data_IF_024832541644
#
_entry.id   IF_024832541644
#
_cell.length_a   1.000
_cell.length_b   1.000
_cell.length_c   1.000
_cell.angle_alpha   90.00
_cell.angle_beta   90.00
_cell.angle_gamma   90.00
#
_symmetry.space_group_name_H-M   'P 1'
#
loop_
_entity.id
_entity.type
_entity.pdbx_description
1 polymer ?
#
# COMPACT_ATOMS: atom_id res chain seq x y z
N UNK A 1 15.41 0.01 2.70
CA UNK A 1 14.10 0.10 2.09
C UNK A 1 13.47 -1.10 1.93
N UNK A 2 12.86 -1.51 2.92
CA UNK A 2 12.17 -2.69 3.35
C UNK A 2 11.51 -2.87 2.05
N UNK A 3 11.44 -4.10 1.69
CA UNK A 3 10.65 -4.40 0.51
C UNK A 3 8.90 -4.89 0.42
N UNK A 4 8.46 -4.56 -0.17
CA UNK A 4 6.88 -5.11 -0.59
C UNK A 4 7.06 -6.48 0.33
N UNK A 5 6.04 -6.64 1.57
CA UNK A 5 5.81 -8.26 1.78
C UNK A 5 5.71 -9.03 0.88
N UNK A 6 6.33 -10.06 0.83
CA UNK A 6 6.17 -11.13 0.75
C UNK A 6 5.21 -11.95 0.74
N UNK A 7 4.81 -12.38 -0.36
CA UNK A 7 3.68 -13.78 0.35
C UNK A 7 4.23 -14.64 1.76
N UNK A 8 5.46 -14.84 2.38
CA UNK A 8 5.93 -15.52 2.94
C UNK A 8 5.82 -14.59 4.38
N UNK A 9 6.57 -13.16 3.85
CA UNK A 9 6.36 -12.44 5.21
C UNK A 9 4.83 -12.50 5.61
N UNK A 10 4.26 -12.30 4.55
CA UNK A 10 2.72 -12.23 4.34
C UNK A 10 2.21 -13.00 5.62
N UNK A 11 2.22 -14.51 5.01
CA UNK A 11 2.05 -15.64 6.15
C UNK A 11 2.02 -15.77 7.16
N UNK A 12 3.27 -15.32 7.23
CA UNK A 12 3.89 -15.77 8.95
C UNK A 12 3.35 -14.43 9.90
N UNK A 13 3.31 -12.90 9.36
CA UNK A 13 2.60 -11.97 10.11
C UNK A 13 0.97 -12.30 10.41
N UNK A 14 0.66 -12.94 9.38
CA UNK A 14 -1.42 -13.08 9.61
C UNK A 14 -0.92 -14.45 10.50
N UNK A 15 -0.03 -15.50 11.21
CA UNK A 15 -0.09 -15.85 12.00
C UNK A 15 -0.97 -17.71 11.13
N UNK A 16 -0.62 -17.85 9.79
CA UNK A 16 -0.99 -18.92 9.29
C UNK A 16 0.20 -19.84 8.88
N UNK A 17 0.01 -20.54 8.76
CA UNK A 17 0.55 -22.30 8.43
C UNK A 17 0.32 -22.04 6.52
N UNK A 18 1.54 -22.36 5.19
CA UNK A 18 1.44 -22.24 4.18
C UNK A 18 2.16 -23.39 3.79
N UNK A 19 2.18 -24.22 3.06
CA UNK A 19 2.40 -25.19 2.44
C UNK A 19 3.32 -24.45 1.31
N UNK A 20 3.10 -23.52 0.87
CA UNK A 20 3.86 -23.00 -0.30
C UNK A 20 5.43 -22.48 0.23
N UNK A 21 5.24 -21.76 2.01
CA UNK A 21 6.18 -22.03 2.67
C UNK A 21 7.10 -23.09 3.00
N UNK A 22 6.53 -23.66 3.55
CA UNK A 22 6.73 -25.16 3.73
C UNK A 22 7.26 -25.93 2.65
N UNK A 23 6.80 -25.87 1.71
CA UNK A 23 7.33 -26.85 0.25
C UNK A 23 9.00 -25.68 -0.05
N UNK A 24 9.15 -24.62 0.41
CA UNK A 24 10.33 -23.79 0.28
C UNK A 24 11.29 -24.13 1.62
N UNK A 25 10.48 -24.39 2.16
CA UNK A 25 11.77 -24.91 3.79
C UNK A 25 12.20 -25.79 3.81
N UNK A 26 10.94 -26.88 3.67
CA UNK A 26 11.83 -28.24 3.40
C UNK A 26 12.95 -28.33 2.03
N UNK A 27 13.29 -27.20 0.76
CA UNK A 27 14.24 -27.40 0.10
C UNK A 27 15.87 -27.11 0.71
N UNK A 28 16.24 -28.35 1.13
CA UNK A 28 17.74 -28.40 1.37
C UNK A 28 18.66 -28.68 0.12
N UNK A 29 19.87 -28.34 -0.22
CA UNK A 29 20.64 -28.40 -1.03
C UNK A 29 20.53 -29.60 -2.00
N UNK A 30 20.33 -31.15 -1.56
CA UNK A 30 20.13 -31.58 -2.34
C UNK A 30 18.85 -31.88 -2.59
N UNK A 31 17.87 -31.63 -2.70
CA UNK A 31 16.17 -31.24 -2.88
C UNK A 31 15.72 -29.89 -4.05
N UNK A 32 16.53 -29.33 -4.34
CA UNK A 32 16.94 -28.25 -5.05
C UNK A 32 16.68 -28.37 -6.53
N UNK A 33 16.92 -29.94 -6.95
CA UNK A 33 16.20 -30.52 -8.19
C UNK A 33 14.75 -31.13 -8.21
N UNK A 34 13.91 -30.05 -8.09
CA UNK A 34 12.53 -29.74 -8.48
C UNK A 34 11.60 -29.89 -7.49
N UNK A 35 10.93 -29.08 -7.06
CA UNK A 35 9.20 -29.27 -6.57
C UNK A 35 8.70 -29.88 -7.80
N UNK A 36 7.79 -30.85 -7.53
CA UNK A 36 7.12 -31.37 -8.69
C UNK A 36 6.09 -30.95 -8.30
N UNK A 37 5.14 -31.01 -10.00
CA UNK A 37 4.09 -30.54 -10.42
C UNK A 37 2.96 -30.58 -9.30
N UNK A 38 3.04 -32.13 -9.30
CA UNK A 38 1.98 -31.84 -7.49
C UNK A 38 2.25 -31.24 -6.17
N UNK A 39 3.00 -31.01 -6.31
CA UNK A 39 3.13 -30.12 -4.50
C UNK A 39 2.95 -28.54 -4.73
N UNK A 40 3.05 -28.21 -6.19
CA UNK A 40 2.29 -26.70 -6.95
C UNK A 40 0.55 -26.69 -6.44
N UNK A 41 0.02 -28.11 -7.21
CA UNK A 41 -1.18 -28.25 -7.13
C UNK A 41 -2.06 -28.35 -6.29
N UNK A 42 -1.14 -29.06 -5.46
CA UNK A 42 -1.69 -29.50 -4.03
C UNK A 42 -1.29 -27.99 -2.54
N UNK A 43 -0.71 -27.23 -3.16
CA UNK A 43 0.00 -26.12 -2.42
C UNK A 43 -1.26 -24.86 -3.11
N UNK A 44 -2.13 -24.91 -4.40
CA UNK A 44 -2.67 -23.91 -5.08
C UNK A 44 -3.83 -24.00 -4.48
N UNK A 45 -4.66 -25.58 -4.12
CA UNK A 45 -5.78 -25.37 -2.99
C UNK A 45 -5.75 -24.89 -1.59
N UNK A 46 -5.14 -25.36 -0.84
CA UNK A 46 -4.65 -24.82 0.34
C UNK A 46 -4.38 -22.79 0.10
N UNK A 47 -3.25 -22.79 -0.84
CA UNK A 47 -3.31 -21.08 -0.65
C UNK A 47 -4.54 -20.17 -1.15
N UNK A 48 -5.67 -21.21 -1.96
CA UNK A 48 -6.66 -20.40 -2.14
C UNK A 48 -7.65 -20.43 -0.10
N UNK A 49 -7.19 -21.70 0.23
CA UNK A 49 -8.36 -21.93 1.19
C UNK A 49 -7.77 -20.79 2.39
N UNK A 50 -6.27 -21.06 2.54
CA UNK A 50 -5.69 -19.85 3.05
C UNK A 50 -6.07 -18.46 2.90
N UNK A 51 -5.86 -17.84 2.10
CA UNK A 51 -6.37 -16.79 1.37
C UNK A 51 -7.88 -16.59 1.88
N UNK A 52 -9.06 -17.30 1.53
CA UNK A 52 -10.14 -17.00 1.93
C UNK A 52 -10.12 -17.27 3.88
N UNK A 53 -9.63 -18.06 4.23
CA UNK A 53 -10.00 -17.77 6.00
C UNK A 53 -9.12 -16.67 6.51
N UNK A 54 -7.40 -16.29 5.91
CA UNK A 54 -6.83 -14.97 6.30
C UNK A 54 -7.94 -13.80 6.08
N UNK A 55 -8.32 -13.22 4.60
CA UNK A 55 -8.98 -12.31 4.49
C UNK A 55 -10.27 -12.45 5.42
N UNK A 56 -11.36 -13.24 5.62
CA UNK A 56 -12.43 -13.12 6.26
C UNK A 56 -11.97 -12.95 7.84
N UNK A 57 -11.10 -13.61 8.43
CA UNK A 57 -10.21 -13.40 10.05
C UNK A 57 -9.78 -11.85 10.11
N UNK A 58 -9.69 -11.04 9.20
CA UNK A 58 -8.56 -10.31 8.99
C UNK A 58 -9.01 -9.16 10.08
N UNK A 59 -10.64 -8.70 9.86
CA UNK A 59 -11.07 -7.93 10.64
C UNK A 59 -10.85 -7.98 12.21
N UNK A 60 -11.28 -9.05 12.75
CA UNK A 60 -10.92 -9.53 14.31
C UNK A 60 -8.83 -9.57 14.46
N UNK A 61 -8.20 -9.92 13.38
CA UNK A 61 -7.32 -9.61 13.73
C UNK A 61 -6.26 -8.23 13.38
N UNK A 62 -6.90 -7.20 13.00
CA UNK A 62 -6.36 -5.93 12.87
C UNK A 62 -7.51 -4.78 14.30
N UNK A 63 -8.32 -5.70 14.56
CA UNK A 63 -9.02 -5.28 15.57
C UNK A 63 -8.37 -4.44 16.53
N UNK A 64 -8.40 -2.97 17.03
CA UNK A 64 -7.23 -2.79 18.24
C UNK A 64 -6.13 -3.00 18.38
N UNK A 65 -5.19 -2.61 17.33
CA UNK A 65 -4.17 -2.98 16.93
C UNK A 65 -3.65 -1.41 16.51
N UNK A 66 -2.43 -0.78 16.62
CA UNK A 66 -1.68 0.03 16.39
C UNK A 66 -1.87 0.57 14.84
N UNK A 67 -1.72 1.76 14.29
CA UNK A 67 -1.96 2.12 12.85
C UNK A 67 -0.84 1.09 12.22
N UNK A 68 0.14 1.59 12.73
CA UNK A 68 2.02 0.82 12.18
C UNK A 68 1.36 -0.97 12.34
N UNK A 69 0.97 -1.49 13.38
CA UNK A 69 0.50 -3.16 13.39
C UNK A 69 -0.88 -3.47 12.36
N UNK A 70 -1.48 -2.50 12.93
CA UNK A 70 -2.56 -2.19 11.29
C UNK A 70 -2.03 -2.62 10.15
N UNK A 71 -1.26 -1.59 9.32
CA UNK A 71 -0.56 -1.35 8.27
C UNK A 71 0.09 -2.29 7.99
N UNK A 72 0.54 -2.77 8.63
CA UNK A 72 1.30 -3.87 8.13
C UNK A 72 1.00 -5.29 8.27
N UNK A 73 -0.24 -5.62 8.95
CA UNK A 73 -1.27 -6.63 8.40
C UNK A 73 -1.99 -6.34 7.12
N UNK A 74 -2.47 -5.40 7.10
CA UNK A 74 -3.06 -5.10 5.75
C UNK A 74 -2.64 -5.18 4.21
N UNK A 75 -1.06 -4.74 4.57
CA UNK A 75 -0.55 -4.98 3.50
C UNK A 75 0.36 -6.61 3.14
N UNK A 76 0.37 -7.66 3.99
CA UNK A 76 0.37 -9.12 4.08
C UNK A 76 -0.91 -9.10 3.83
N UNK A 77 -1.79 -8.57 3.99
CA UNK A 77 -3.71 -9.29 3.05
C UNK A 77 -3.49 -9.32 1.89
N UNK A 78 -3.11 -8.34 1.25
CA UNK A 78 -2.77 -7.69 0.02
C UNK A 78 -2.03 -8.39 -0.90
N UNK A 79 -0.71 -8.95 -0.02
CA UNK A 79 0.34 -9.91 -0.80
C UNK A 79 -0.20 -11.28 -1.02
N UNK A 80 -0.97 -11.88 0.26
CA UNK A 80 -1.76 -13.12 0.04
C UNK A 80 -2.86 -13.12 -0.95
N UNK A 81 -3.71 -11.98 -1.22
CA UNK A 81 -4.81 -12.07 -2.35
C UNK A 81 -4.14 -11.76 -3.59
N UNK A 82 -3.24 -11.65 -3.93
CA UNK A 82 -2.83 -11.33 -5.22
C UNK A 82 -1.91 -12.34 -6.02
N UNK A 83 -1.37 -13.42 -4.83
CA UNK A 83 -1.21 -14.81 -5.23
C UNK A 83 -2.60 -15.58 -5.17
N UNK A 84 -3.54 -15.67 -4.20
CA UNK A 84 -4.57 -16.13 -4.59
C UNK A 84 -5.85 -15.80 -5.79
N UNK A 85 -5.63 -14.69 -6.26
CA UNK A 85 -5.77 -14.33 -7.34
C UNK A 85 -5.86 -15.06 -8.61
N UNK A 86 -4.41 -14.98 -8.57
CA UNK A 86 -3.45 -16.28 -9.63
C UNK A 86 -3.81 -17.57 -9.33
N UNK A 87 -3.74 -18.11 -8.38
CA UNK A 87 -4.44 -19.78 -7.79
C UNK A 87 -5.49 -20.00 -7.74
N UNK A 88 -6.72 -19.01 -7.79
CA UNK A 88 -8.13 -18.84 -8.17
C UNK A 88 -8.49 -19.60 -9.79
N UNK A 89 -7.74 -18.73 -10.32
CA UNK A 89 -8.05 -18.35 -11.92
C UNK A 89 -7.22 -19.48 -12.33
N UNK A 90 -5.97 -20.41 -12.18
CA UNK A 90 -5.43 -21.47 -12.70
C UNK A 90 -5.82 -22.70 -12.12
N UNK A 91 -6.95 -22.91 -11.69
CA UNK A 91 -7.78 -23.90 -11.48
C UNK A 91 -9.22 -23.95 -12.00
N UNK A 92 -9.67 -22.83 -12.46
CA UNK A 92 -11.10 -22.72 -13.19
C UNK A 92 -10.33 -22.88 -14.57
N UNK A 93 -9.27 -23.14 -14.70
CA UNK A 93 -8.95 -22.92 -16.11
C UNK A 93 -8.94 -24.81 -16.43
N UNK A 94 -9.87 -25.29 -17.13
CA UNK A 94 -10.12 -27.06 -17.79
C UNK A 94 -9.17 -27.25 -17.93
N UNK A 95 -8.19 -27.67 -18.68
CA UNK A 95 -6.96 -28.32 -18.91
C UNK A 95 -6.30 -28.36 -17.60
N UNK A 96 -6.11 -27.36 -16.40
CA UNK A 96 -5.66 -27.61 -15.17
C UNK A 96 -6.67 -28.71 -14.18
N UNK A 97 -7.77 -28.84 -14.42
CA UNK A 97 -9.02 -29.09 -13.63
C UNK A 97 -8.68 -30.78 -13.99
N UNK A 98 -8.09 -30.98 -15.59
CA UNK A 98 -8.74 -32.51 -15.57
C UNK A 98 -7.07 -33.25 -15.49
N UNK A 99 -6.09 -32.39 -14.68
CA UNK A 99 -4.77 -33.19 -14.89
C UNK A 99 -4.73 -34.34 -13.57
N UNK A 100 -3.83 -35.71 -13.83
CA UNK A 100 -4.41 -36.64 -12.70
C UNK A 100 -2.72 -36.42 -12.37
N UNK A 101 -2.60 -36.61 -11.14
CA UNK A 101 -1.75 -37.20 -9.77
C UNK A 101 -0.52 -37.98 -10.89
N UNK A 102 -0.98 -38.95 -11.82
CA UNK A 102 0.03 -39.85 -13.01
C UNK A 102 0.60 -38.40 -13.32
N UNK A 103 -0.01 -37.81 -14.31
CA UNK A 103 0.48 -36.73 -15.39
C UNK A 103 1.65 -35.74 -15.09
N UNK A 104 1.54 -35.47 -13.56
CA UNK A 104 2.27 -34.65 -12.68
C UNK A 104 3.43 -35.03 -12.22
N UNK A 105 3.20 -36.39 -12.04
CA UNK A 105 4.72 -37.51 -11.91
C UNK A 105 5.67 -37.21 -13.06
N UNK A 106 4.66 -37.74 -14.27
CA UNK A 106 5.62 -37.41 -15.47
C UNK A 106 6.44 -36.42 -15.77
N UNK A 107 6.02 -35.33 -14.69
CA UNK A 107 6.86 -33.60 -15.30
C UNK A 107 8.09 -33.85 -14.25
N UNK A 108 9.21 -34.06 -15.34
CA UNK A 108 10.52 -33.60 -14.72
C UNK A 108 10.77 -32.49 -14.71
N UNK A 109 10.32 -31.09 -14.79
CA UNK A 109 10.37 -29.65 -14.75
C UNK A 109 10.55 -29.22 -13.51
N UNK A 110 11.36 -28.72 -13.42
CA UNK A 110 11.48 -27.85 -11.98
C UNK A 110 10.69 -26.86 -12.21
N UNK A 111 9.30 -26.58 -11.05
CA UNK A 111 8.92 -25.25 -11.11
C UNK A 111 9.37 -24.52 -9.88
N UNK A 112 10.04 -23.17 -10.03
CA UNK A 112 10.88 -21.79 -9.23
C UNK A 112 9.63 -21.58 -8.70
N UNK A 113 8.89 -22.08 -7.45
CA UNK A 113 7.80 -21.70 -6.42
C UNK A 113 8.57 -20.13 -5.64
N UNK A 114 9.77 -20.62 -5.67
CA UNK A 114 10.34 -19.37 -4.81
C UNK A 114 10.03 -17.78 -5.17
N UNK A 115 10.21 -17.80 -6.56
CA UNK A 115 10.03 -16.42 -7.13
C UNK A 115 8.39 -15.87 -7.05
N UNK A 116 7.34 -17.04 -6.32
CA UNK A 116 6.10 -16.99 -6.06
C UNK A 116 5.84 -16.17 -4.46
N UNK A 117 6.89 -16.61 -3.69
CA UNK A 117 6.69 -16.30 -2.25
C UNK A 117 7.52 -15.87 -1.39
N UNK A 118 8.41 -15.24 -2.30
CA UNK A 118 10.15 -14.42 -2.01
C UNK A 118 10.28 -13.20 -2.67
N UNK A 119 9.88 -13.06 -3.85
CA UNK A 119 9.27 -12.40 -4.53
C UNK A 119 8.57 -10.89 -4.06
N UNK A 120 8.92 -9.46 -4.17
CA UNK A 120 7.82 -8.51 -3.71
C UNK A 120 6.78 -8.06 -4.80
N UNK A 121 5.82 -8.10 -4.39
CA UNK A 121 4.57 -8.21 -5.06
C UNK A 121 4.29 -6.61 -5.96
N UNK A 122 3.87 -6.36 -6.86
CA UNK A 122 3.19 -4.91 -6.64
C UNK A 122 2.58 -4.61 -6.13
N UNK A 123 2.80 -3.69 -5.37
CA UNK A 123 1.58 -2.60 -4.56
C UNK A 123 1.37 -1.35 -4.81
N UNK A 124 -0.52 -1.54 -4.63
CA UNK A 124 -0.89 -0.42 -4.84
C UNK A 124 -0.07 1.45 -4.03
N UNK A 125 -0.49 2.41 -4.62
CA UNK A 125 0.04 3.66 -3.92
C UNK A 125 0.06 4.80 -4.53
N UNK A 126 -0.58 5.65 -3.64
CA UNK A 126 -1.27 7.38 -4.47
C UNK A 126 -0.12 8.00 -5.21
N UNK A 127 1.33 7.70 -4.80
CA UNK A 127 2.47 7.95 -5.52
C UNK A 127 2.36 7.60 -6.84
N UNK A 128 1.25 6.26 -7.63
CA UNK A 128 1.22 6.33 -8.97
C UNK A 128 -0.28 6.03 -9.34
N UNK A 129 -0.35 6.06 -10.56
CA UNK A 129 -1.73 5.40 -10.87
C UNK A 129 -2.12 3.90 -10.68
N UNK A 130 -2.99 3.67 -10.09
CA UNK A 130 -3.56 1.75 -9.59
C UNK A 130 -3.52 1.16 -10.98
N UNK A 131 -4.16 1.86 -12.59
CA UNK A 131 -3.20 1.43 -13.26
C UNK A 131 -2.76 0.71 -13.89
N UNK A 132 -1.62 1.03 -13.81
CA UNK A 132 -0.13 1.05 -14.02
C UNK A 132 0.27 -0.10 -12.62
N UNK A 133 -0.17 -0.56 -11.73
CA UNK A 133 -0.03 -1.23 -10.61
C UNK A 133 -0.44 -2.72 -11.32
N UNK A 134 -1.93 -2.52 -11.91
CA UNK A 134 -2.63 -3.86 -12.87
C UNK A 134 -1.64 -4.09 -14.19
N UNK A 135 -1.06 -3.22 -14.79
CA UNK A 135 0.21 -4.18 -15.73
C UNK A 135 1.17 -3.98 -14.98
N UNK A 136 1.78 -4.09 -14.34
CA UNK A 136 3.03 -4.87 -13.17
C UNK A 136 2.02 -5.94 -13.47
N UNK A 137 0.77 -6.43 -12.15
CA UNK A 137 0.59 -7.60 -12.01
C UNK A 137 0.45 -8.11 -13.01
N UNK A 138 -0.04 -8.03 -14.43
CA UNK A 138 -0.20 -8.72 -16.15
C UNK A 138 0.86 -9.41 -15.88
N UNK A 139 2.03 -8.60 -16.00
CA UNK A 139 3.53 -8.65 -16.66
C UNK A 139 3.77 -10.09 -16.02
N UNK A 140 3.57 -9.97 -14.00
CA UNK A 140 3.93 -10.58 -13.27
C UNK A 140 2.94 -12.21 -13.64
N UNK A 141 1.65 -12.20 -13.58
CA UNK A 141 1.20 -13.30 -14.01
C UNK A 141 1.64 -13.90 -15.32
N UNK A 142 1.74 -13.48 -16.57
CA UNK A 142 2.29 -13.67 -17.52
C UNK A 142 3.78 -14.36 -17.28
N UNK A 143 4.79 -14.00 -16.48
CA UNK A 143 5.52 -14.76 -16.01
C UNK A 143 5.54 -16.26 -15.16
N UNK A 144 4.72 -15.96 -14.60
CA UNK A 144 4.31 -17.35 -14.12
C UNK A 144 3.37 -18.01 -14.76
N UNK A 145 2.46 -17.42 -15.62
CA UNK A 145 1.49 -18.29 -16.26
C UNK A 145 2.52 -19.22 -17.30
N UNK A 146 3.61 -18.50 -18.13
CA UNK A 146 4.60 -19.45 -18.87
C UNK A 146 5.74 -19.88 -18.22
N UNK A 147 5.76 -19.97 -16.30
CA UNK A 147 6.38 -21.44 -16.31
C UNK A 147 5.73 -22.43 -16.13
N UNK A 148 4.01 -22.02 -15.49
CA UNK A 148 3.12 -22.97 -15.71
C UNK A 148 3.04 -24.17 -17.08
N UNK A 149 3.12 -23.26 -17.86
CA UNK A 149 2.73 -23.89 -19.32
C UNK A 149 3.67 -24.43 -19.43
N UNK A 150 4.93 -24.12 -19.27
CA UNK A 150 6.35 -24.76 -19.72
C UNK A 150 6.41 -26.33 -18.94
N UNK A 151 5.87 -26.15 -17.69
CA UNK A 151 5.48 -27.29 -16.68
C UNK A 151 4.98 -28.58 -17.18
N UNK A 152 3.58 -27.82 -17.42
CA UNK A 152 2.27 -29.02 -18.37
C UNK A 152 2.77 -28.74 -20.06
N UNK A 153 3.55 -28.52 -20.94
CA UNK A 153 3.52 -29.02 -22.18
C UNK A 153 4.17 -30.10 -22.03
N UNK A 154 5.24 -30.90 -21.55
CA UNK A 154 5.33 -31.90 -21.37
C UNK A 154 4.49 -33.22 -21.33
N UNK A 155 2.72 -32.38 -21.38
CA UNK A 155 1.77 -33.96 -20.83
C UNK A 155 1.30 -34.18 -22.16
N UNK A 156 0.52 -35.78 -22.45
CA UNK A 156 -0.42 -35.92 -23.80
C UNK A 156 -1.37 -34.84 -23.64
N UNK A 157 -2.29 -34.56 -22.66
CA UNK A 157 -3.53 -33.67 -22.55
C UNK A 157 -3.11 -31.89 -22.81
N UNK A 158 -1.73 -31.16 -22.90
CA UNK A 158 -1.38 -30.05 -23.32
C UNK A 158 -1.52 -30.14 -25.30
N UNK A 159 -0.81 -31.85 -25.53
CA UNK A 159 -0.84 -31.43 -27.06
C UNK A 159 -2.56 -31.94 -27.56
N UNK A 160 -3.00 -32.61 -26.95
CA UNK A 160 -4.42 -32.49 -27.03
C UNK A 160 -5.38 -31.32 -27.58
N UNK A 161 -4.67 -29.79 -26.86
CA UNK A 161 -5.79 -28.66 -26.65
C UNK A 161 -5.39 -27.69 -28.11
N UNK A 162 -4.37 -28.31 -28.93
CA UNK A 162 -4.00 -27.85 -29.91
C UNK A 162 -3.45 -26.38 -29.93
N UNK A 163 -2.78 -25.81 -30.81
CA UNK A 163 -1.71 -24.71 -30.66
C UNK A 163 -2.53 -23.10 -30.27
N UNK A 164 -4.53 -23.05 -31.05
CA UNK A 164 -5.22 -21.85 -30.92
C UNK A 164 -5.88 -22.08 -28.88
N UNK A 165 -5.92 -23.04 -28.66
CA UNK A 165 -6.57 -23.42 -27.30
C UNK A 165 -4.43 -23.13 -26.12
N UNK A 166 -3.87 -23.50 -26.61
CA UNK A 166 -2.85 -22.93 -25.95
C UNK A 166 -2.41 -21.99 -25.98
N UNK A 167 -2.67 -20.93 -27.16
CA UNK A 167 -2.49 -19.72 -27.24
C UNK A 167 -3.42 -18.95 -26.48
N UNK A 168 -4.77 -19.32 -26.73
CA UNK A 168 -5.74 -18.20 -25.58
C UNK A 168 -5.39 -18.72 -24.15
N UNK A 169 -4.91 -19.84 -23.80
CA UNK A 169 -4.60 -19.75 -21.97
C UNK A 169 -3.42 -18.98 -22.12
N UNK A 170 -2.50 -19.07 -22.54
CA UNK A 170 -0.83 -18.24 -22.04
C UNK A 170 -2.31 -16.98 -22.36
N UNK A 171 -2.63 -16.41 -23.30
CA UNK A 171 -2.89 -15.03 -22.86
C UNK A 171 -4.31 -14.63 -21.87
N UNK A 172 -4.94 -15.61 -21.80
CA UNK A 172 -6.37 -15.46 -20.99
C UNK A 172 -5.64 -15.01 -20.02
N UNK A 173 -5.63 -16.48 -18.94
CA UNK A 173 -4.97 -16.79 -17.67
C UNK A 173 -4.29 -15.37 -17.03
N UNK A 174 -3.51 -14.66 -17.72
CA UNK A 174 -3.05 -13.43 -16.88
C UNK A 174 -3.72 -12.73 -16.59
N UNK A 175 -4.89 -11.98 -17.88
CA UNK A 175 -5.23 -11.42 -18.04
C UNK A 175 -6.51 -11.50 -16.45
N UNK A 176 -7.10 -12.89 -16.46
CA UNK A 176 -8.79 -13.20 -15.63
C UNK A 176 -7.58 -12.84 -14.29
N UNK A 177 -6.60 -13.57 -13.63
CA UNK A 177 -5.69 -13.15 -12.71
C UNK A 177 -6.22 -11.69 -12.26
N UNK A 178 -5.76 -10.96 -12.95
CA UNK A 178 -5.45 -9.51 -12.65
C UNK A 178 -7.18 -9.16 -12.54
N UNK A 179 -8.06 -9.33 -13.33
CA UNK A 179 -9.49 -9.38 -12.65
C UNK A 179 -9.97 -9.26 -11.54
N UNK A 180 -9.40 -10.96 -11.20
CA UNK A 180 -9.85 -11.73 -9.61
C UNK A 180 -9.12 -11.05 -8.67
N UNK A 181 -7.91 -10.48 -8.90
CA UNK A 181 -7.56 -9.64 -7.70
C UNK A 181 -7.86 -8.06 -8.12
N UNK A 182 -8.72 -7.97 -8.69
CA UNK A 182 -9.56 -6.81 -8.82
C UNK A 182 -10.58 -6.85 -8.04
N UNK A 183 -11.28 -7.70 -8.23
CA UNK A 183 -12.29 -8.32 -7.14
C UNK A 183 -12.23 -8.39 -5.70
N UNK A 184 -10.99 -8.83 -5.45
CA UNK A 184 -10.63 -9.29 -4.14
C UNK A 184 -10.03 -7.67 -3.27
N UNK A 185 -9.19 -7.28 -4.46
CA UNK A 185 -8.70 -5.77 -3.82
C UNK A 185 -10.06 -4.98 -3.34
N UNK A 186 -11.05 -4.77 -4.47
CA UNK A 186 -12.47 -4.30 -4.19
C UNK A 186 -12.93 -4.82 -2.76
N UNK A 187 -13.03 -5.69 -2.56
CA UNK A 187 -13.75 -6.12 -1.49
C UNK A 187 -12.70 -6.01 -0.08
N UNK A 188 -11.53 -6.14 -0.10
CA UNK A 188 -10.44 -5.95 0.79
C UNK A 188 -10.34 -3.54 0.93
N UNK A 189 -10.46 -3.56 -0.11
CA UNK A 189 -10.91 -1.79 0.25
C UNK A 189 -11.71 -1.43 0.84
N UNK A 190 -13.27 -2.49 0.51
CA UNK A 190 -14.79 -1.74 1.50
C UNK A 190 -14.71 -2.08 2.66
N UNK A 191 -13.92 -3.05 2.97
CA UNK A 191 -13.64 -3.71 4.61
C UNK A 191 -12.78 -3.03 5.23
N UNK A 192 -11.74 -2.03 4.65
CA UNK A 192 -10.95 -1.22 5.31
C UNK A 192 -10.26 0.08 4.63
N UNK A 193 -11.03 1.42 4.80
CA UNK A 193 -10.66 2.31 4.26
C UNK A 193 -9.01 2.80 3.99
N UNK A 194 -8.01 2.03 4.97
CA UNK A 194 -7.11 2.28 4.58
C UNK A 194 -6.07 1.81 3.01
N UNK A 195 -6.44 0.69 2.55
CA UNK A 195 -6.86 0.22 1.29
C UNK A 195 -7.37 0.98 0.19
N UNK A 196 -8.48 1.28 0.27
CA UNK A 196 -9.02 2.28 -0.57
C UNK A 196 -8.43 3.63 -0.75
N UNK A 197 -7.52 4.13 0.12
CA UNK A 197 -6.37 5.04 -0.08
C UNK A 197 -5.59 4.46 -0.28
N UNK A 198 -4.97 3.76 -0.53
CA UNK A 198 -3.81 3.23 -1.65
C UNK A 198 -3.88 3.24 -3.36
N UNK A 199 -4.88 2.70 -3.52
CA UNK A 199 -5.40 3.11 -4.78
C UNK A 199 -6.11 4.25 -5.13
N UNK A 200 -5.89 5.21 -4.32
CA UNK A 200 -7.04 6.45 -4.93
C UNK A 200 -8.48 6.11 -5.01
N UNK A 201 -8.50 5.15 -5.09
CA UNK A 201 -10.50 4.47 -4.85
C UNK A 201 -11.15 5.23 -4.63
N UNK A 202 -10.89 6.20 -3.43
CA UNK A 202 -11.62 7.34 -2.57
C UNK A 202 -12.19 8.56 -3.45
N UNK A 203 -11.49 8.87 -4.36
CA UNK A 203 -11.31 9.89 -5.31
C UNK A 203 -12.51 10.08 -6.24
N UNK A 204 -13.26 8.85 -7.02
CA UNK A 204 -14.47 8.58 -7.48
C UNK A 204 -15.98 8.76 -7.06
N UNK A 205 -15.59 9.88 -5.73
CA UNK A 205 -17.12 11.18 -6.17
C UNK A 205 -17.33 11.77 -6.11
N UNK A 206 -16.13 12.54 -6.94
CA UNK A 206 -15.20 13.84 -6.86
C UNK A 206 -16.42 14.87 -7.51
N UNK A 207 -17.44 14.30 -8.48
CA UNK A 207 -18.05 15.19 -9.20
C UNK A 207 -19.49 15.96 -8.60
N UNK A 208 -19.61 15.88 -6.95
CA UNK A 208 -20.40 16.91 -6.31
C UNK A 208 -19.80 17.67 -5.09
N UNK A 209 -18.58 16.74 -4.99
CA UNK A 209 -17.82 17.19 -3.71
C UNK A 209 -17.05 18.56 -4.07
N UNK A 210 -16.14 18.73 -5.42
CA UNK A 210 -15.44 19.43 -5.55
C UNK A 210 -15.88 21.56 -5.64
N UNK A 211 -17.33 21.53 -5.30
CA UNK A 211 -18.05 22.59 -5.15
C UNK A 211 -17.58 22.92 -3.43
N UNK A 212 -17.28 21.96 -2.68
CA UNK A 212 -17.51 21.98 -1.24
C UNK A 212 -15.76 21.91 -0.83
N UNK A 213 -15.32 21.04 -1.24
CA UNK A 213 -13.90 21.22 -1.31
C UNK A 213 -12.50 22.14 -1.53
N UNK A 214 -13.15 22.65 -2.49
CA UNK A 214 -12.44 24.67 -2.81
C UNK A 214 -12.26 25.06 -1.39
N UNK A 215 -13.10 24.82 -0.36
CA UNK A 215 -13.34 25.96 0.80
C UNK A 215 -12.09 25.62 2.21
N UNK A 216 -11.57 24.16 2.18
CA UNK A 216 -11.18 23.83 3.55
C UNK A 216 -10.03 23.00 3.42
N UNK A 217 -8.76 23.28 2.67
CA UNK A 217 -7.52 22.33 2.84
C UNK A 217 -7.38 21.41 3.14
N UNK A 218 -6.62 20.83 4.13
CA UNK A 218 -6.26 19.45 4.88
C UNK A 218 -7.39 19.17 5.66
N UNK A 219 -8.39 19.99 5.73
CA UNK A 219 -9.53 19.51 6.50
C UNK A 219 -10.08 18.18 6.09
N UNK A 220 -9.92 17.83 5.31
CA UNK A 220 -10.11 16.42 4.28
C UNK A 220 -9.42 14.94 4.58
N UNK A 221 -8.67 15.61 5.37
CA UNK A 221 -7.14 14.47 5.34
C UNK A 221 -7.67 14.15 6.81
N UNK A 222 -8.15 14.99 7.88
CA UNK A 222 -7.99 15.02 9.21
C UNK A 222 -9.37 13.75 9.21
N UNK A 223 -10.63 13.91 7.86
CA UNK A 223 -11.82 13.23 8.23
C UNK A 223 -11.28 11.48 7.52
N UNK A 224 -10.84 11.58 6.87
CA UNK A 224 -10.17 10.43 6.18
C UNK A 224 -9.32 9.61 7.05
N UNK A 225 -8.46 10.08 7.86
CA UNK A 225 -8.02 9.71 8.49
C UNK A 225 -8.55 8.87 9.98
N UNK A 226 -9.89 10.15 10.28
CA UNK A 226 -10.32 9.68 11.73
C UNK A 226 -11.39 8.58 11.04
N UNK A 227 -11.42 8.13 9.68
CA UNK A 227 -12.60 7.24 9.84
C UNK A 227 -11.55 5.55 9.45
N UNK A 228 -9.95 5.89 9.81
CA UNK A 228 -8.83 5.05 9.66
C UNK A 228 -8.96 4.36 11.16
N UNK A 229 -9.07 5.45 11.90
CA UNK A 229 -8.40 5.32 13.46
C UNK A 229 -9.08 4.14 14.23
N UNK A 230 -8.40 3.88 14.80
CA UNK A 230 -8.84 2.34 16.30
C UNK A 230 -9.36 2.91 17.17
N UNK A 231 -9.82 4.81 17.39
CA UNK A 231 -10.76 5.50 18.45
C UNK A 231 -9.70 5.48 19.71
N UNK A 232 -8.55 5.33 19.77
CA UNK A 232 -7.17 5.16 20.80
C UNK A 232 -7.54 7.19 21.21
N UNK A 233 -7.16 6.76 22.53
CA UNK A 233 -6.67 8.49 22.86
C UNK A 233 -5.38 8.54 23.29
N UNK A 234 -5.06 9.77 22.95
CA UNK A 234 -3.08 9.92 23.27
C UNK A 234 -3.09 9.51 24.90
N UNK A 235 -1.82 9.46 25.30
CA UNK A 235 -1.41 9.78 26.94
C UNK A 235 -1.51 11.43 27.47
N UNK A 236 -1.39 11.57 28.48
CA UNK A 236 -2.00 12.80 28.98
C UNK A 236 -0.31 13.80 28.87
N UNK A 237 1.02 12.81 28.43
CA UNK A 237 1.56 13.84 28.37
C UNK A 237 1.97 14.24 26.49
N UNK A 238 1.20 13.33 25.78
CA UNK A 238 1.28 13.42 24.42
C UNK A 238 -0.13 14.75 23.91
N UNK A 239 -1.12 14.40 24.98
CA UNK A 239 -2.12 15.60 24.80
C UNK A 239 -1.77 16.72 24.60
N UNK A 240 -0.68 17.35 25.21
CA UNK A 240 0.16 18.89 25.70
C UNK A 240 0.37 19.32 24.00
N UNK A 241 1.10 17.68 23.29
CA UNK A 241 1.57 18.15 22.25
C UNK A 241 0.80 18.19 20.90
N UNK A 242 -0.47 17.73 21.09
CA UNK A 242 -1.28 17.64 19.73
C UNK A 242 -1.97 18.99 20.24
N UNK A 243 -1.94 19.35 21.23
CA UNK A 243 -2.94 20.55 21.61
C UNK A 243 -2.45 21.81 21.01
N UNK A 244 -1.21 21.76 21.40
CA UNK A 244 0.04 22.89 20.92
C UNK A 244 0.02 23.02 19.35
N UNK A 245 -0.04 21.78 18.60
CA UNK A 245 0.14 21.32 17.40
C UNK A 245 -1.80 22.17 16.91
N UNK A 246 -2.39 21.66 17.34
CA UNK A 246 -3.38 22.24 16.91
C UNK A 246 -4.05 23.45 16.79
N UNK A 247 -3.46 24.45 18.45
CA UNK A 247 -3.55 25.89 18.23
C UNK A 247 -2.97 26.52 17.28
N UNK A 248 -1.87 25.88 16.33
CA UNK A 248 -1.53 26.50 15.25
C UNK A 248 -2.40 27.14 14.37
N UNK A 249 -3.46 26.49 14.39
CA UNK A 249 -4.49 26.64 13.25
C UNK A 249 -5.38 27.99 13.99
N UNK A 250 -5.17 28.47 14.86
CA UNK A 250 -6.25 29.41 15.16
C UNK A 250 -5.07 30.68 15.63
N UNK A 251 -3.82 30.47 14.56
CA UNK A 251 -3.07 31.65 14.67
C UNK A 251 -3.48 32.62 12.97
N UNK A 252 -3.37 34.17 13.13
CA UNK A 252 -3.56 34.61 11.81
C UNK A 252 -2.23 34.37 10.46
N UNK A 253 -2.04 33.95 9.24
CA UNK A 253 -1.63 33.45 8.37
C UNK A 253 -0.55 34.49 8.08
N UNK A 254 -0.60 35.35 8.40
CA UNK A 254 0.40 36.72 8.65
C UNK A 254 0.42 37.23 10.07
N UNK A 255 1.54 37.62 9.96
CA UNK A 255 1.95 38.54 11.79
C UNK A 255 1.59 40.31 11.08
N UNK A 256 0.74 40.81 12.23
CA UNK A 256 0.38 42.47 12.49
C UNK A 256 0.82 43.25 11.72
N UNK A 257 2.24 43.32 11.41
CA UNK A 257 3.03 44.48 10.89
C UNK A 257 2.56 44.86 9.18
N UNK A 258 2.00 43.71 8.80
CA UNK A 258 1.61 44.22 7.59
C UNK A 258 0.12 44.14 6.57
N UNK A 259 -0.45 44.95 8.00
CA UNK A 259 -2.53 44.39 7.66
C UNK A 259 -2.91 46.22 7.99
N UNK A 260 -3.50 46.45 6.45
CA UNK A 260 -4.03 47.77 6.34
C UNK A 260 -5.21 48.07 7.18
N UNK A 261 -4.96 49.41 8.37
CA UNK A 261 -6.56 49.35 8.73
C UNK A 261 -7.96 49.00 8.65
N UNK A 262 -8.27 48.05 9.35
CA UNK A 262 -10.17 47.98 9.12
C UNK A 262 -9.97 46.24 8.25
N UNK A 263 -8.88 45.98 8.19
CA UNK A 263 -8.87 44.30 7.55
C UNK A 263 -8.54 43.66 8.58
N UNK A 264 -9.15 42.57 9.04
CA UNK A 264 -9.20 40.91 9.53
C UNK A 264 -8.67 40.26 9.13
N UNK A 265 -7.30 39.19 8.97
CA UNK A 265 -6.12 38.32 8.50
C UNK A 265 -7.04 37.41 9.60
N UNK A 266 -7.70 36.18 8.32
CA UNK A 266 -8.48 35.27 8.80
C UNK A 266 -7.08 34.33 9.62
N UNK A 267 -7.59 33.38 10.71
CA UNK A 267 -6.82 32.16 10.87
C UNK A 267 -6.28 31.28 9.79
N UNK A 268 -5.50 30.75 10.61
CA UNK A 268 -4.52 29.72 9.42
C UNK A 268 -5.56 28.61 8.83
N UNK A 269 -6.71 28.29 9.70
CA UNK A 269 -7.54 27.17 9.26
C UNK A 269 -8.33 27.47 8.44
N UNK A 270 -9.12 28.95 8.36
CA UNK A 270 -9.63 29.25 7.25
C UNK A 270 -8.96 29.70 6.30
N UNK A 271 -7.55 30.36 6.26
CA UNK A 271 -6.81 30.68 5.46
C UNK A 271 -6.09 29.86 4.17
N UNK A 272 -5.88 28.38 4.60
CA UNK A 272 -4.97 27.62 4.11
C UNK A 272 -5.64 26.93 3.16
N UNK A 273 -5.68 26.94 1.74
CA UNK A 273 -5.54 26.41 0.25
C UNK A 273 -4.64 25.31 0.33
N UNK A 274 -5.15 24.27 -0.81
CA UNK A 274 -4.22 23.06 -0.83
C UNK A 274 -3.55 23.93 -1.90
N UNK A 275 -1.91 23.08 -2.18
CA UNK A 275 -0.99 23.56 -2.83
C UNK A 275 -1.40 22.45 -4.11
N UNK A 276 -1.62 22.57 -5.43
CA UNK A 276 -1.09 22.05 -6.41
C UNK A 276 0.17 21.34 -6.13
N UNK A 277 0.52 20.11 -6.78
CA UNK A 277 1.07 19.07 -6.07
C UNK A 277 2.12 17.96 -7.34
N UNK A 278 3.01 18.03 -7.53
CA UNK A 278 3.44 16.48 -8.28
C UNK A 278 4.09 15.71 -7.55
N UNK A 279 3.75 14.53 -8.32
CA UNK A 279 5.18 13.62 -7.19
C UNK A 279 5.93 12.66 -7.94
N UNK A 280 7.04 12.57 -7.76
CA UNK A 280 8.13 12.13 -8.36
C UNK A 280 8.71 10.37 -7.40
N UNK A 281 8.43 9.60 -7.67
CA UNK A 281 9.37 8.60 -7.45
C UNK A 281 10.70 8.42 -7.35
N UNK A 282 11.40 8.27 -6.85
CA UNK A 282 12.84 8.06 -6.79
C UNK A 282 13.79 7.20 -7.73
N UNK A 283 13.16 6.37 -8.03
CA UNK A 283 13.54 5.40 -8.71
C UNK A 283 13.18 5.78 -10.42
N UNK A 284 12.05 6.66 -10.89
CA UNK A 284 11.59 6.65 -12.20
C UNK A 284 12.84 8.35 -12.18
N UNK A 285 13.16 8.71 -13.40
CA UNK A 285 14.14 9.35 -14.09
C UNK A 285 13.22 10.90 -13.81
N UNK A 286 13.68 11.84 -13.21
CA UNK A 286 12.52 12.92 -13.28
C UNK A 286 11.86 13.43 -14.32
N UNK A 287 10.87 12.75 -14.31
CA UNK A 287 9.62 13.39 -15.75
C UNK A 287 9.40 14.62 -15.43
N UNK A 288 9.66 15.27 -16.59
CA UNK A 288 9.23 17.12 -16.76
C UNK A 288 7.59 16.56 -16.75
N UNK A 289 7.08 15.91 -17.20
CA UNK A 289 5.89 15.45 -17.61
C UNK A 289 4.73 14.76 -16.16
N UNK A 290 5.27 14.93 -15.17
CA UNK A 290 4.87 14.72 -14.20
C UNK A 290 3.30 15.41 -14.20
N UNK A 291 1.92 14.83 -14.19
CA UNK A 291 0.99 15.77 -13.98
C UNK A 291 0.69 16.04 -12.45
N UNK A 292 0.39 17.44 -12.89
CA UNK A 292 -0.10 18.31 -11.64
C UNK A 292 -1.57 17.82 -10.99
N UNK A 293 -1.54 17.64 -9.71
CA UNK A 293 -2.29 16.93 -8.79
C UNK A 293 -2.51 17.85 -7.82
N UNK A 294 -4.31 18.06 -7.41
CA UNK A 294 -4.46 18.69 -6.62
C UNK A 294 -5.59 18.18 -5.35
N UNK A 295 -5.41 16.45 -5.68
CA UNK A 295 -5.63 15.86 -4.56
C UNK A 295 -4.77 15.63 -3.19
N UNK A 296 -4.34 16.57 -2.72
CA UNK A 296 -3.15 16.26 -1.65
C UNK A 296 -3.55 15.91 -0.43
N UNK A 297 -4.99 16.20 0.16
CA UNK A 297 -5.39 15.07 1.18
C UNK A 297 -5.54 13.99 1.35
N UNK A 298 -5.81 13.41 -0.06
CA UNK A 298 -5.86 11.80 -0.52
C UNK A 298 -4.80 11.77 -0.84
N UNK A 299 -3.75 12.20 -0.89
CA UNK A 299 -2.55 11.80 -1.35
C UNK A 299 -1.85 11.40 0.36
N UNK A 300 -1.64 12.73 0.70
CA UNK A 300 -0.81 12.47 2.31
C UNK A 300 -1.84 11.15 3.00
N UNK A 301 -3.04 10.93 2.91
CA UNK A 301 -4.40 10.14 3.56
C UNK A 301 -3.56 8.72 3.31
N UNK A 302 -3.77 8.45 1.93
CA UNK A 302 -2.81 7.20 1.35
C UNK A 302 -1.21 6.71 1.74
N UNK A 303 -0.38 7.82 1.59
CA UNK A 303 0.88 7.52 1.72
C UNK A 303 0.96 7.62 3.49
N UNK A 304 0.50 8.13 4.31
CA UNK A 304 0.61 7.99 5.52
C UNK A 304 0.07 6.69 6.34
N UNK A 305 -0.25 6.18 5.08
CA UNK A 305 -1.33 4.60 5.62
C UNK A 305 -0.48 3.57 4.77
N UNK A 306 0.51 4.01 4.03
CA UNK A 306 1.32 2.86 3.24
C UNK A 306 2.25 2.16 4.51
N UNK A 307 2.78 0.53 3.78
CA UNK A 307 3.95 0.57 4.65
C UNK A 307 4.97 0.85 4.55
N UNK A 308 5.56 1.26 3.11
CA UNK A 308 6.41 1.86 2.86
C UNK A 308 6.88 3.73 3.26
N UNK A 309 5.52 4.43 4.21
CA UNK A 309 5.85 5.57 4.89
C UNK A 309 7.07 5.38 6.05
N UNK A 310 7.08 3.93 6.36
CA UNK A 310 8.38 4.46 7.66
C UNK A 310 9.32 3.40 6.93
N UNK A 311 9.92 3.49 5.59
CA UNK A 311 10.54 2.91 4.84
C UNK A 311 12.05 3.83 4.79
N UNK A 312 11.01 5.32 4.19
CA UNK A 312 12.07 6.41 3.61
C UNK A 312 11.14 7.70 3.77
N UNK A 313 11.73 8.89 3.63
CA UNK A 313 11.23 9.66 4.33
C UNK A 313 10.35 10.52 3.16
N UNK A 314 9.26 11.26 3.56
CA UNK A 314 8.62 12.30 2.39
C UNK A 314 9.43 13.68 1.60
N UNK A 315 9.85 13.79 0.66
CA UNK A 315 10.61 15.21 0.20
C UNK A 315 9.73 16.01 -0.08
N UNK A 316 9.98 17.39 0.51
CA UNK A 316 8.73 18.22 0.14
C UNK A 316 9.49 19.18 -0.58
N UNK A 317 9.67 19.46 -1.89
CA UNK A 317 10.65 20.56 -2.57
C UNK A 317 9.52 21.75 -3.22
N UNK A 318 9.88 22.65 -3.00
CA UNK A 318 9.25 23.90 -3.85
C UNK A 318 10.20 25.72 -3.81
N UNK A 319 9.72 26.32 -4.31
CA UNK A 319 10.53 27.67 -4.44
C UNK A 319 10.53 27.79 -2.77
N UNK A 320 11.49 29.32 -2.50
CA UNK A 320 11.04 29.72 -1.75
C UNK A 320 9.95 30.31 -1.40
N UNK A 321 9.40 30.74 -0.23
CA UNK A 321 7.99 30.94 -0.70
C UNK A 321 6.59 30.56 -0.30
N UNK A 322 6.85 29.48 -1.24
CA UNK A 322 5.88 28.06 -1.76
C UNK A 322 5.48 27.78 -0.72
N UNK A 323 5.26 28.32 0.36
CA UNK A 323 4.25 27.55 1.62
C UNK A 323 4.77 26.00 2.09
N UNK A 324 5.64 25.28 2.34
CA UNK A 324 6.38 24.77 2.54
C UNK A 324 6.68 24.32 4.31
N UNK A 325 6.77 25.44 5.10
CA UNK A 325 6.64 25.46 6.39
C UNK A 325 5.03 25.52 7.34
N UNK A 326 4.20 26.13 6.22
CA UNK A 326 2.93 26.19 6.36
C UNK A 326 2.33 24.81 6.33
N UNK A 327 2.62 24.45 5.39
CA UNK A 327 2.15 22.65 5.46
C UNK A 327 2.61 22.03 5.89
N UNK A 328 3.83 21.88 6.50
CA UNK A 328 4.26 21.39 7.78
C UNK A 328 3.49 21.13 8.72
N UNK A 329 3.36 22.55 9.51
CA UNK A 329 2.20 22.84 10.49
C UNK A 329 0.81 22.74 10.25
N UNK A 330 0.24 22.86 9.38
CA UNK A 330 -1.30 22.24 8.85
C UNK A 330 -1.17 20.90 8.98
N UNK A 331 -0.37 20.41 8.60
CA UNK A 331 -0.31 18.53 8.46
C UNK A 331 0.48 18.27 9.91
N UNK A 332 0.70 19.02 10.89
CA UNK A 332 0.63 18.25 12.19
C UNK A 332 -0.47 18.69 13.17
N UNK A 333 -0.65 20.08 12.58
CA UNK A 333 -2.14 20.30 13.66
C UNK A 333 -3.33 19.23 12.82
N UNK A 334 -3.69 19.24 11.71
CA UNK A 334 -4.50 17.72 11.69
C UNK A 334 -4.64 16.46 11.28
N UNK A 335 -3.33 16.30 11.82
CA UNK A 335 -3.24 14.43 12.04
C UNK A 335 -3.87 13.93 13.18
N UNK A 336 -4.53 12.89 13.30
CA UNK A 336 -5.80 12.48 14.01
C UNK A 336 -4.60 12.23 15.13
N UNK A 337 -4.74 12.52 16.86
CA UNK A 337 -4.43 12.33 17.97
C UNK A 337 -4.14 10.87 18.51
N UNK A 338 -5.08 9.83 18.15
CA UNK A 338 -4.84 8.59 19.05
C UNK A 338 -4.02 7.57 17.96
N UNK A 339 -2.95 7.76 16.78
CA UNK A 339 -2.83 7.37 15.95
C UNK A 339 -1.41 8.24 15.67
N UNK A 340 -1.39 9.28 14.88
CA UNK A 340 -0.07 10.11 15.06
C UNK A 340 0.52 10.80 16.05
N UNK A 341 2.12 10.75 16.13
CA UNK A 341 2.62 12.04 17.04
C UNK A 341 3.35 12.87 16.68
N UNK A 342 2.32 13.97 15.71
CA UNK A 342 3.39 14.88 15.32
C UNK A 342 4.56 15.62 15.78
N UNK A 343 5.60 15.60 15.58
CA UNK A 343 6.60 16.53 15.65
C UNK A 343 7.36 17.46 15.00
N UNK A 344 7.14 18.73 15.19
CA UNK A 344 7.42 19.78 14.14
C UNK A 344 9.30 20.11 14.70
N UNK A 345 10.53 19.82 13.99
CA UNK A 345 11.49 20.31 14.27
C UNK A 345 12.03 21.11 13.17
N UNK A 346 12.06 22.30 13.53
CA UNK A 346 12.33 23.66 12.56
C UNK A 346 14.18 23.90 12.66
N UNK A 347 14.83 23.21 12.48
CA UNK A 347 16.49 23.11 12.45
C UNK A 347 16.80 24.23 12.37
N UNK A 348 16.43 25.44 11.91
CA UNK A 348 16.94 27.09 11.99
C UNK A 348 16.97 27.62 13.23
N UNK A 349 15.89 26.75 14.54
CA UNK A 349 16.11 27.21 15.58
C UNK A 349 17.44 26.32 16.57
N UNK A 350 17.34 25.33 15.92
CA UNK A 350 17.87 24.46 16.99
C UNK A 350 19.81 24.30 16.57
N UNK A 351 20.39 23.74 17.79
CA UNK A 351 21.91 24.17 17.34
C UNK A 351 22.44 23.12 16.90
N UNK A 352 23.12 24.17 15.96
CA UNK A 352 24.05 23.23 14.47
C UNK A 352 24.89 22.01 14.68
N UNK A 353 25.60 21.37 15.87
CA UNK A 353 26.36 20.63 16.48
C UNK A 353 24.89 19.28 17.12
N UNK A 354 23.90 20.09 17.27
CA UNK A 354 23.00 19.16 17.84
C UNK A 354 22.88 17.35 17.33
N UNK A 355 23.17 16.92 18.16
CA UNK A 355 22.44 15.55 17.23
C UNK A 355 21.25 15.03 17.44
N UNK A 356 20.77 13.92 16.66
CA UNK A 356 19.07 14.19 16.42
C UNK A 356 18.35 14.23 17.50
N UNK A 357 19.06 13.32 18.82
CA UNK A 357 17.86 12.99 19.28
C UNK A 357 18.08 14.73 20.48
N UNK A 358 18.58 15.53 20.40
CA UNK A 358 18.85 16.90 21.15
C UNK A 358 18.06 17.93 20.17
N UNK A 359 17.88 17.54 18.85
CA UNK A 359 17.04 17.82 17.69
C UNK A 359 15.73 17.78 18.01
N UNK A 360 15.06 16.65 18.32
CA UNK A 360 13.99 16.21 18.71
C UNK A 360 13.49 17.06 20.10
N UNK A 361 14.36 16.56 21.02
CA UNK A 361 14.09 17.30 22.23
C UNK A 361 14.12 18.79 22.43
N UNK A 362 14.52 19.39 21.06
CA UNK A 362 14.42 21.10 21.19
C UNK A 362 13.30 21.11 20.79
N UNK A 363 12.76 20.61 19.84
CA UNK A 363 11.58 20.08 19.38
C UNK A 363 10.15 20.38 19.84
N UNK A 364 10.40 18.93 21.40
CA UNK A 364 9.81 18.96 21.93
C UNK A 364 9.42 20.04 23.12
N UNK A 365 10.45 20.63 23.63
CA UNK A 365 10.80 22.39 24.18
C UNK A 365 10.31 23.25 23.71
N UNK A 366 10.25 23.73 21.94
CA UNK A 366 9.42 24.37 21.46
C UNK A 366 7.92 24.25 21.48
N UNK A 367 7.71 23.35 21.74
CA UNK A 367 6.05 23.25 21.31
C UNK A 367 5.48 23.26 22.47
N UNK A 368 6.01 22.79 23.91
CA UNK A 368 5.62 22.85 25.23
C UNK A 368 5.78 23.85 25.78
#
# INVERSE_FOLDING_TARGET
MRQPFTYRDAVALLGGESPLVALLDKGSAAAMLGLSAIDLFDARAEAVRLGDGLVRGLRDRVKGLHRYDRTQRLAAAHAVIVLTAFFEVLGEAELLSELTREDLKSVGVPFEVRSLVDAPWPMPGPQRPYELVLDDLLRHYSLITGSVLRLVSGLAVWDELGETRQDRLARDLPARAVRRYEELFRRLAADFPEVACWASLAGGRATRDEVRTLARGLAGLRDRLSAISSGRSPSDRLRALVEANRAALGRPVVTSADVPGGMTIPSLDLGYVDPGFRVISPRAQVDPGSERRDDLDAFLAGHLTLPQATDAPLLVLGQPGAGKSVLTRVLAARLPEGEFLPLRVELRHVPADADVLAQIEHGIRDAL
#
